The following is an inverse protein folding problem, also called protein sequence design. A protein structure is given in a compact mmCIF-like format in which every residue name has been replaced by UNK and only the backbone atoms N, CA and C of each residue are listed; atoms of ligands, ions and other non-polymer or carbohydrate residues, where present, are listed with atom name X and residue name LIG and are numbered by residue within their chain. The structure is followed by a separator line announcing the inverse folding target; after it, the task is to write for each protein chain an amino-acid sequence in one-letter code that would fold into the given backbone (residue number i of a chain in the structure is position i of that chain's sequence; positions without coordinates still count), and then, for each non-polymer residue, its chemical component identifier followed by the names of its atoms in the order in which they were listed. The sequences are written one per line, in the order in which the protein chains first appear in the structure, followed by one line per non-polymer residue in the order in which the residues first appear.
data_IF_581064122127
#
_entry.id   IF_581064122127
#
_cell.length_a   1.000
_cell.length_b   1.000
_cell.length_c   1.000
_cell.angle_alpha   90.00
_cell.angle_beta   90.00
_cell.angle_gamma   90.00
#
_symmetry.space_group_name_H-M   'P 1'
#
loop_
_entity.id
_entity.type
_entity.pdbx_description
1 polymer ?
#
# COMPACT_ATOMS: atom_id res chain seq x y z
N UNK A 1 -6.39 -5.02 -9.10
CA UNK A 1 -6.01 -4.54 -8.11
C UNK A 1 -7.27 -4.03 -7.38
N UNK A 2 -7.80 -4.01 -5.86
CA UNK A 2 -8.57 -3.19 -5.15
C UNK A 2 -7.96 -3.18 -3.73
N UNK A 3 -9.06 -2.16 -2.91
CA UNK A 3 -8.58 -2.16 -1.57
C UNK A 3 -9.64 -3.76 -0.86
N UNK A 4 -9.37 -4.39 -0.11
CA UNK A 4 -10.25 -5.35 0.32
C UNK A 4 -10.05 -5.09 2.15
N UNK A 5 -9.46 -4.44 2.51
CA UNK A 5 -9.41 -4.23 3.91
C UNK A 5 -9.12 -2.53 4.46
N UNK A 6 -9.82 -1.91 5.54
CA UNK A 6 -9.27 -0.62 5.64
C UNK A 6 -9.62 -0.31 7.09
N UNK A 7 -8.57 0.19 7.88
CA UNK A 7 -8.41 0.98 9.17
C UNK A 7 -8.25 2.08 8.93
N UNK A 8 -8.86 2.89 9.60
CA UNK A 8 -8.11 4.84 9.85
C UNK A 8 -8.24 5.38 11.54
N UNK A 9 -7.24 5.59 11.65
CA UNK A 9 -8.00 6.76 12.96
C UNK A 9 -7.56 7.97 12.62
N UNK A 10 -7.85 9.08 13.73
CA UNK A 10 -7.46 10.25 14.02
C UNK A 10 -7.56 10.92 12.57
N UNK A 11 -8.24 10.81 11.72
CA UNK A 11 -8.70 11.19 10.48
C UNK A 11 -10.25 12.13 10.50
N UNK A 12 -10.05 13.86 9.97
CA UNK A 12 -11.46 14.19 10.25
C UNK A 12 -12.43 13.65 10.93
N UNK A 13 -13.69 13.36 11.10
CA UNK A 13 -14.56 12.51 12.05
C UNK A 13 -14.29 11.11 12.50
N UNK A 14 -13.61 10.37 12.10
CA UNK A 14 -12.95 9.32 12.52
C UNK A 14 -12.24 9.35 14.05
N UNK A 15 -12.05 8.76 14.76
CA UNK A 15 -11.82 8.67 15.64
C UNK A 15 -10.41 7.27 15.76
N UNK A 16 -11.26 5.74 15.66
CA UNK A 16 -11.08 4.69 15.22
C UNK A 16 -11.97 4.24 14.29
N UNK A 17 -11.95 3.79 13.03
CA UNK A 17 -13.35 2.99 12.45
C UNK A 17 -12.95 1.47 12.68
N UNK A 18 -12.25 1.03 13.27
CA UNK A 18 -11.55 -0.39 13.27
C UNK A 18 -11.77 -1.04 11.95
N UNK A 19 -11.56 -2.27 11.91
CA UNK A 19 -11.39 -2.57 10.99
C UNK A 19 -12.29 -2.54 9.83
N UNK A 20 -12.70 -2.33 8.55
CA UNK A 20 -13.38 -2.75 7.52
C UNK A 20 -13.23 -3.21 6.24
N UNK A 21 -13.56 -4.95 6.06
CA UNK A 21 -13.67 -4.75 5.37
C UNK A 21 -14.11 -4.84 3.98
N UNK A 22 -13.96 -4.62 2.70
CA UNK A 22 -14.49 -4.18 1.35
C UNK A 22 -14.40 -5.06 0.35
N UNK A 23 -15.96 -5.49 0.18
CA UNK A 23 -16.27 -6.42 -0.99
C UNK A 23 -16.28 -5.73 -2.60
N UNK A 24 -16.67 -6.19 -3.64
CA UNK A 24 -16.93 -5.68 -5.13
C UNK A 24 -17.79 -4.95 -5.04
N UNK A 25 -18.62 -4.59 -4.05
CA UNK A 25 -19.87 -3.69 -3.72
C UNK A 25 -19.89 -3.41 -2.96
N UNK A 26 -20.01 -2.41 -2.51
CA UNK A 26 -20.13 -1.68 -0.42
C UNK A 26 -21.14 -0.40 -0.84
N UNK A 27 -22.21 -0.93 0.32
CA UNK A 27 -23.34 0.08 0.43
C UNK A 27 -23.36 1.28 2.01
N UNK A 28 -22.69 2.34 2.12
CA UNK A 28 -22.34 2.96 2.68
C UNK A 28 -23.79 3.64 3.76
N UNK A 29 -24.31 3.15 4.56
CA UNK A 29 -25.18 3.44 5.16
C UNK A 29 -25.41 4.32 6.69
N UNK A 30 -26.08 5.41 6.96
CA UNK A 30 -25.83 6.06 8.10
C UNK A 30 -27.12 7.56 8.00
N UNK A 31 -27.11 7.88 9.04
CA UNK A 31 -27.55 9.21 9.06
C UNK A 31 -26.85 10.28 9.22
N UNK A 32 -27.70 11.67 8.30
CA UNK A 32 -26.85 12.60 8.36
C UNK A 32 -25.85 13.14 8.82
N UNK A 33 -24.36 13.68 8.50
CA UNK A 33 -23.49 13.97 9.62
C UNK A 33 -22.55 12.89 9.91
N UNK A 34 -23.07 11.44 9.70
CA UNK A 34 -22.40 10.33 10.21
C UNK A 34 -20.95 10.00 9.62
N UNK A 35 -20.37 11.15 8.82
CA UNK A 35 -18.98 10.54 8.36
C UNK A 35 -19.05 10.32 7.10
N UNK A 36 -20.28 9.73 6.45
CA UNK A 36 -20.37 8.95 5.20
C UNK A 36 -19.48 9.95 4.32
N UNK A 37 -19.09 11.42 3.85
CA UNK A 37 -18.59 11.82 2.83
C UNK A 37 -17.24 12.14 3.26
N UNK A 38 -16.77 11.93 4.85
CA UNK A 38 -15.73 11.64 4.98
C UNK A 38 -14.58 10.85 4.56
N UNK A 39 -15.47 8.97 4.56
CA UNK A 39 -15.50 8.53 4.25
C UNK A 39 -15.13 7.92 2.95
N UNK A 40 -15.76 8.40 1.94
CA UNK A 40 -15.03 8.63 0.16
C UNK A 40 -14.04 9.77 0.33
N UNK A 41 -14.05 11.02 0.82
CA UNK A 41 -13.00 11.89 0.76
C UNK A 41 -11.77 11.27 0.92
N UNK A 42 -11.76 9.98 2.07
CA UNK A 42 -10.49 9.28 2.75
C UNK A 42 -9.73 8.53 1.47
N UNK A 43 -10.64 8.16 0.53
CA UNK A 43 -10.25 7.34 -0.98
C UNK A 43 -9.84 7.86 -1.80
N UNK A 44 -10.34 9.45 -2.26
CA UNK A 44 -9.53 10.52 -2.80
C UNK A 44 -8.09 11.52 -2.17
N UNK A 45 -8.35 11.03 -0.98
CA UNK A 45 -7.10 11.59 -0.19
C UNK A 45 -5.60 10.87 -0.38
N UNK A 46 -6.36 9.22 -0.21
CA UNK A 46 -4.80 8.04 -0.44
C UNK A 46 -4.57 8.31 -1.30
N UNK A 47 -5.22 8.75 -3.07
CA UNK A 47 -4.90 8.09 -4.25
C UNK A 47 -4.58 9.87 -4.93
N UNK A 48 -4.42 10.59 -4.04
CA UNK A 48 -3.73 12.09 -4.07
C UNK A 48 -2.70 12.13 -3.25
N UNK A 49 -2.47 11.40 -2.29
CA UNK A 49 -1.21 10.63 -1.46
C UNK A 49 -0.37 10.10 -2.52
N UNK A 50 -1.05 9.05 -3.49
CA UNK A 50 -0.74 8.27 -4.31
C UNK A 50 -0.07 9.10 -5.17
N UNK A 51 -0.58 9.85 -5.86
CA UNK A 51 -0.30 10.32 -7.53
C UNK A 51 0.45 11.74 -7.20
N UNK A 52 0.21 12.52 -6.30
CA UNK A 52 1.30 13.63 -6.09
C UNK A 52 1.97 13.93 -4.86
N UNK A 53 2.06 12.47 -3.73
CA UNK A 53 2.25 13.27 -2.70
C UNK A 53 1.62 14.03 -1.57
N UNK A 54 2.10 13.67 -0.41
CA UNK A 54 1.75 13.98 1.09
C UNK A 54 1.45 15.99 1.11
N UNK A 55 2.56 16.36 0.87
CA UNK A 55 2.07 17.55 0.71
C UNK A 55 0.92 18.49 -0.04
N UNK A 56 1.08 17.69 -1.15
CA UNK A 56 0.13 17.76 -2.15
C UNK A 56 -1.51 17.95 -1.30
N UNK A 57 -1.57 16.53 -1.17
CA UNK A 57 -2.82 16.06 -0.62
C UNK A 57 -3.34 16.86 0.22
N UNK A 58 -2.69 17.23 1.45
CA UNK A 58 -2.77 17.98 2.79
C UNK A 58 -3.25 19.55 2.65
N UNK A 59 -2.74 20.25 1.01
CA UNK A 59 -3.27 21.25 0.80
C UNK A 59 -4.55 21.18 0.03
N UNK A 60 -4.82 20.13 -0.48
CA UNK A 60 -6.12 20.22 -1.61
C UNK A 60 -7.37 20.07 -0.34
N UNK A 61 -6.85 19.14 0.67
CA UNK A 61 -7.92 19.14 1.44
C UNK A 61 -8.17 20.38 2.12
N UNK A 62 -7.12 22.07 1.91
CA UNK A 62 -7.15 22.91 2.86
C UNK A 62 -6.03 23.19 3.54
N UNK A 63 -5.71 21.60 4.07
CA UNK A 63 -4.01 22.37 5.25
C UNK A 63 -4.63 21.07 6.50
N UNK A 64 -3.52 20.71 7.27
CA UNK A 64 -3.64 19.97 8.40
C UNK A 64 -5.12 19.86 9.24
N UNK A 65 -5.70 20.99 9.25
CA UNK A 65 -6.68 21.77 10.11
C UNK A 65 -7.88 20.84 9.79
N UNK A 66 -7.70 20.81 8.42
CA UNK A 66 -9.29 19.91 8.00
C UNK A 66 -8.92 18.15 7.67
N UNK A 67 -7.78 18.19 8.45
CA UNK A 67 -7.46 16.37 7.91
C UNK A 67 -7.49 15.87 9.75
N UNK A 68 -6.88 16.90 10.78
CA UNK A 68 -6.95 16.50 11.40
C UNK A 68 -8.29 16.12 12.28
N UNK A 69 -8.48 15.29 13.43
CA UNK A 69 -9.91 14.90 14.01
C UNK A 69 -10.13 15.99 15.19
N UNK A 70 -11.03 17.10 15.06
CA UNK A 70 -10.72 18.18 16.10
C UNK A 70 -10.84 17.70 17.40
N UNK A 71 -11.88 16.34 17.74
CA UNK A 71 -12.10 15.58 19.15
C UNK A 71 -10.84 14.87 20.03
N UNK A 72 -10.09 14.75 18.72
CA UNK A 72 -9.09 13.71 19.39
C UNK A 72 -7.49 14.37 19.89
N UNK A 73 -7.03 14.00 20.84
CA UNK A 73 -5.68 15.00 21.67
C UNK A 73 -4.71 15.00 20.59
N UNK A 74 -4.14 16.20 20.74
CA UNK A 74 -3.51 16.88 19.58
C UNK A 74 -2.10 16.04 19.64
N UNK A 75 -1.64 15.10 20.29
CA UNK A 75 -0.25 14.31 20.25
C UNK A 75 -0.83 12.77 19.54
N UNK A 76 -2.06 12.77 19.20
CA UNK A 76 -2.97 11.03 18.73
C UNK A 76 -2.20 11.08 17.45
N UNK A 77 -1.82 10.09 16.77
CA UNK A 77 -0.76 9.60 15.15
C UNK A 77 -2.54 9.83 14.54
N UNK A 78 -2.54 10.43 13.27
CA UNK A 78 -3.45 9.94 11.88
C UNK A 78 -2.76 8.65 11.23
N UNK A 79 -3.44 7.68 11.39
CA UNK A 79 -2.96 6.21 10.92
C UNK A 79 -3.88 5.91 9.75
N UNK A 80 -3.27 4.91 8.33
CA UNK A 80 -3.78 4.66 7.58
C UNK A 80 -3.56 3.10 7.08
N UNK A 81 -4.58 2.27 7.61
CA UNK A 81 -4.16 0.91 7.55
C UNK A 81 -5.06 0.42 6.13
N UNK A 82 -4.33 0.03 5.08
CA UNK A 82 -5.15 -0.88 4.23
C UNK A 82 -4.33 -1.82 3.96
N UNK A 83 -5.29 -3.13 3.38
CA UNK A 83 -4.88 -3.88 2.71
C UNK A 83 -5.13 -4.20 1.06
N UNK A 84 -4.75 -4.72 0.27
CA UNK A 84 -4.78 -4.94 -1.66
C UNK A 84 -4.60 -5.91 -1.76
N UNK A 85 -5.41 -6.68 -2.65
CA UNK A 85 -5.42 -7.97 -3.29
C UNK A 85 -4.53 -7.37 -4.99
N UNK A 86 -3.82 -8.18 -4.91
CA UNK A 86 -2.72 -7.61 -6.15
C UNK A 86 -2.48 -8.80 -6.58
N UNK A 87 -3.65 -9.56 -7.63
CA UNK A 87 -3.39 -10.81 -8.46
C UNK A 87 -2.75 -10.43 -9.64
N UNK A 88 -1.24 -9.89 -10.14
CA UNK A 88 -0.59 -9.66 -10.60
C UNK A 88 0.53 -10.47 -11.23
N UNK A 89 1.17 -10.96 -12.36
CA UNK A 89 2.21 -11.71 -12.61
C UNK A 89 3.51 -10.75 -13.42
N UNK A 90 4.29 -11.03 -12.97
CA UNK A 90 5.63 -10.81 -13.19
C UNK A 90 6.94 -11.10 -13.49
N UNK A 91 6.90 -11.44 -15.27
CA UNK A 91 8.06 -12.02 -15.45
C UNK A 91 9.35 -11.20 -15.74
N UNK A 92 10.54 -11.59 -14.74
CA UNK A 92 11.73 -10.65 -14.96
C UNK A 92 12.99 -11.89 -15.58
N UNK A 93 12.88 -11.36 -16.61
CA UNK A 93 14.14 -12.38 -18.16
C UNK A 93 15.05 -11.90 -16.67
N UNK A 94 16.08 -13.53 -16.32
CA UNK A 94 17.57 -13.45 -16.26
C UNK A 94 18.80 -12.88 -16.27
N UNK A 95 19.09 -11.81 -15.96
CA UNK A 95 19.99 -11.09 -16.68
C UNK A 95 21.72 -11.71 -15.99
N UNK A 96 21.80 -13.15 -16.89
CA UNK A 96 23.30 -13.66 -16.48
C UNK A 96 24.34 -12.77 -16.50
N UNK A 97 25.03 -12.79 -15.56
CA UNK A 97 26.92 -11.91 -15.72
C UNK A 97 27.71 -13.02 -15.52
N UNK A 98 27.72 -13.72 -16.53
CA UNK A 98 28.75 -14.86 -16.51
C UNK A 98 29.18 -15.52 -17.68
N UNK A 99 30.39 -15.50 -18.59
CA UNK A 99 30.64 -16.47 -19.59
C UNK A 99 30.20 -17.85 -19.38
N UNK A 100 29.07 -17.98 -19.95
CA UNK A 100 28.97 -19.61 -19.67
C UNK A 100 29.67 -20.37 -21.45
N UNK A 101 30.78 -21.51 -20.77
CA UNK A 101 31.50 -22.20 -22.43
C UNK A 101 30.08 -23.29 -22.79
N UNK A 102 29.56 -23.10 -23.36
CA UNK A 102 29.04 -23.91 -24.27
C UNK A 102 27.88 -22.68 -25.01
N UNK A 103 27.94 -23.15 -26.68
CA UNK A 103 26.46 -22.22 -26.98
C UNK A 103 25.28 -22.52 -27.00
N UNK A 104 25.18 -22.82 -25.76
CA UNK A 104 23.26 -23.20 -25.50
C UNK A 104 22.79 -21.92 -24.63
N UNK A 105 21.99 -21.20 -25.42
CA UNK A 105 21.39 -20.20 -24.79
C UNK A 105 19.97 -20.85 -24.39
N UNK A 106 20.22 -21.45 -23.31
CA UNK A 106 19.40 -21.43 -22.04
C UNK A 106 18.55 -20.13 -21.55
N UNK A 107 17.26 -19.81 -21.81
CA UNK A 107 16.70 -18.65 -21.19
C UNK A 107 16.35 -19.21 -20.14
N UNK A 108 16.58 -18.55 -19.16
CA UNK A 108 16.29 -18.85 -17.31
C UNK A 108 15.51 -17.55 -17.48
N UNK A 109 14.19 -17.62 -16.23
CA UNK A 109 13.37 -16.71 -16.35
C UNK A 109 12.97 -16.93 -14.29
N UNK A 110 13.10 -15.79 -13.77
CA UNK A 110 12.39 -15.71 -12.56
C UNK A 110 10.82 -15.37 -13.14
N UNK A 111 10.21 -16.10 -12.41
CA UNK A 111 8.98 -15.61 -12.00
C UNK A 111 8.41 -15.12 -10.74
N UNK A 112 7.82 -14.12 -11.03
CA UNK A 112 7.17 -13.70 -9.31
C UNK A 112 6.02 -13.40 -9.67
N UNK A 113 5.38 -13.97 -8.68
CA UNK A 113 3.71 -13.16 -8.80
C UNK A 113 3.46 -12.30 -7.60
N UNK A 114 2.76 -11.31 -7.23
CA UNK A 114 1.93 -10.58 -6.33
C UNK A 114 1.00 -11.20 -5.73
N UNK A 115 1.04 -11.14 -4.79
CA UNK A 115 -0.37 -11.58 -3.90
C UNK A 115 -1.43 -10.90 -3.61
N UNK A 116 -0.39 -10.10 -2.82
CA UNK A 116 -1.10 -8.94 -1.86
C UNK A 116 -0.28 -8.04 -1.47
N UNK A 117 -0.58 -6.83 -1.27
CA UNK A 117 0.14 -5.52 -0.11
C UNK A 117 -0.80 -4.97 0.60
N UNK A 118 0.14 -4.99 1.94
CA UNK A 118 -0.35 -4.30 3.17
C UNK A 118 0.28 -3.21 3.21
N UNK A 119 0.18 -1.86 3.20
CA UNK A 119 0.26 -0.40 3.65
C UNK A 119 -0.16 0.20 4.56
N UNK A 120 0.94 0.66 5.35
CA UNK A 120 0.65 1.57 6.95
C UNK A 120 0.93 2.93 6.69
N UNK A 121 0.82 3.89 6.84
CA UNK A 121 0.89 5.01 6.93
C UNK A 121 0.26 5.96 8.03
N UNK A 122 1.51 6.63 8.48
CA UNK A 122 1.31 7.17 10.13
C UNK A 122 1.63 8.90 10.39
N UNK A 123 1.01 10.11 10.27
CA UNK A 123 1.34 11.17 10.74
C UNK A 123 1.35 11.69 11.87
N UNK A 124 2.07 12.42 12.40
CA UNK A 124 1.62 13.28 13.90
C UNK A 124 1.74 14.98 13.23
N UNK A 125 0.81 15.36 13.70
CA UNK A 125 0.41 16.47 13.80
C UNK A 125 1.38 17.60 15.01
N UNK A 126 2.44 18.77 13.82
CA UNK A 126 2.87 19.68 15.41
C UNK A 126 1.97 19.92 16.07
N UNK A 127 2.42 20.55 17.60
CA UNK A 127 1.22 20.97 18.59
C UNK A 127 1.23 22.44 18.35
N UNK A 128 2.55 22.88 17.23
CA UNK A 128 2.12 24.29 16.84
C UNK A 128 2.26 24.51 15.68
N UNK A 129 1.78 25.59 14.70
CA UNK A 129 1.72 25.75 13.44
C UNK A 129 0.88 24.49 12.65
N UNK A 130 0.76 24.69 11.19
CA UNK A 130 0.26 23.46 10.12
C UNK A 130 1.40 22.82 10.17
N UNK A 131 2.18 22.50 10.87
CA UNK A 131 3.41 21.15 10.28
C UNK A 131 2.84 20.31 10.67
N UNK A 132 3.47 19.01 9.96
CA UNK A 132 3.50 17.60 10.22
C UNK A 132 4.71 16.51 9.89
N UNK A 133 4.70 15.64 10.76
CA UNK A 133 5.70 15.03 10.39
C UNK A 133 5.19 13.25 9.75
N UNK A 134 5.97 12.80 9.36
CA UNK A 134 5.51 11.31 8.72
C UNK A 134 6.62 10.35 9.63
N UNK A 135 5.87 9.62 10.87
CA UNK A 135 6.37 8.55 11.30
C UNK A 135 6.39 7.22 11.07
N UNK A 136 5.37 7.12 10.37
CA UNK A 136 5.15 5.72 9.82
C UNK A 136 5.20 5.80 8.23
N UNK A 137 5.61 5.24 7.60
CA UNK A 137 5.26 4.64 5.93
C UNK A 137 6.08 3.22 5.49
N UNK A 138 4.90 2.33 5.38
CA UNK A 138 5.14 0.76 5.52
C UNK A 138 3.97 0.43 4.26
N UNK A 139 5.26 -0.43 3.34
CA UNK A 139 4.48 -1.35 2.90
C UNK A 139 4.99 -2.74 2.78
N UNK A 140 4.17 -3.22 2.37
CA UNK A 140 4.65 -5.14 2.37
C UNK A 140 3.98 -5.81 1.51
N UNK A 141 4.71 -6.32 0.65
CA UNK A 141 4.45 -6.86 -0.24
C UNK A 141 4.27 -8.41 -0.28
N UNK A 142 3.49 -9.34 -0.26
CA UNK A 142 3.48 -10.34 -0.63
C UNK A 142 3.15 -11.10 -1.75
N UNK A 143 4.02 -12.16 -2.11
CA UNK A 143 4.34 -12.64 -3.35
C UNK A 143 4.95 -13.94 -3.34
N UNK A 144 5.39 -14.88 -4.37
CA UNK A 144 5.77 -15.58 -4.61
C UNK A 144 6.57 -16.01 -5.71
N UNK A 145 8.03 -16.29 -5.50
CA UNK A 145 8.57 -16.43 -6.97
C UNK A 145 8.63 -17.72 -7.07
N UNK A 146 8.89 -17.91 -8.76
CA UNK A 146 9.41 -19.77 -9.04
C UNK A 146 10.60 -19.75 -10.24
N UNK A 147 11.77 -20.43 -9.93
CA UNK A 147 13.01 -20.75 -10.97
C UNK A 147 12.38 -21.31 -12.18
N UNK A 148 12.00 -20.85 -13.22
CA UNK A 148 11.55 -21.29 -14.61
C UNK A 148 12.74 -21.58 -15.77
N UNK A 149 13.12 -23.08 -16.12
CA UNK A 149 13.90 -23.35 -16.91
C UNK A 149 13.45 -23.57 -18.33
N UNK A 150 13.60 -22.91 -19.27
CA UNK A 150 13.10 -23.75 -20.54
C UNK A 150 14.45 -24.41 -21.12
N UNK A 151 13.83 -25.99 -20.72
CA UNK A 151 14.93 -26.80 -21.67
C UNK A 151 13.99 -26.51 -22.79
N UNK A 152 15.06 -27.49 -24.00
CA UNK A 152 13.87 -27.31 -25.52
C UNK A 152 13.20 -28.88 -25.00
N UNK A 153 12.00 -28.93 -25.21
CA UNK A 153 11.01 -29.51 -24.82
C UNK A 153 11.04 -29.96 -23.35
N UNK A 154 9.81 -28.95 -22.46
CA UNK A 154 9.44 -29.28 -21.35
C UNK A 154 9.72 -28.17 -20.14
N UNK A 155 8.99 -27.46 -19.72
CA UNK A 155 9.45 -27.06 -18.44
C UNK A 155 9.36 -26.99 -17.33
N UNK A 156 10.61 -27.75 -16.74
CA UNK A 156 10.44 -28.12 -15.04
C UNK A 156 10.41 -26.38 -14.12
N UNK A 157 9.06 -27.12 -13.20
CA UNK A 157 8.94 -25.97 -12.19
C UNK A 157 9.26 -26.81 -10.95
N UNK A 158 10.69 -25.89 -10.86
CA UNK A 158 11.02 -26.53 -9.55
C UNK A 158 12.05 -25.08 -8.29
N UNK A 159 11.14 -24.25 -7.82
CA UNK A 159 11.30 -24.06 -6.45
C UNK A 159 10.71 -22.44 -5.90
N UNK A 160 9.64 -22.91 -5.24
CA UNK A 160 8.61 -21.64 -4.79
C UNK A 160 9.14 -21.07 -3.49
N UNK A 161 9.40 -19.77 -3.63
CA UNK A 161 10.30 -19.45 -2.38
C UNK A 161 8.85 -17.78 -2.44
N UNK A 162 8.63 -18.03 -0.75
CA UNK A 162 8.10 -16.82 -0.41
C UNK A 162 8.99 -15.54 0.39
N UNK A 163 9.01 -14.74 -0.25
CA UNK A 163 9.27 -13.35 0.63
C UNK A 163 8.67 -12.38 0.98
N UNK A 164 9.55 -11.26 1.59
CA UNK A 164 8.61 -10.24 2.16
C UNK A 164 9.57 -9.00 2.52
N UNK A 165 9.40 -8.09 2.14
CA UNK A 165 10.40 -6.96 2.21
C UNK A 165 10.47 -6.19 3.31
N UNK A 166 10.72 -5.02 3.52
CA UNK A 166 11.07 -4.19 4.59
C UNK A 166 11.67 -2.81 4.42
N UNK A 167 10.33 -2.06 4.61
CA UNK A 167 10.20 -0.44 4.47
C UNK A 167 12.04 0.25 4.00
N UNK A 168 11.31 1.38 3.30
CA UNK A 168 11.93 2.62 3.55
C UNK A 168 12.25 3.54 4.83
N UNK A 169 13.46 3.47 5.48
CA UNK A 169 13.28 4.53 6.31
C UNK A 169 12.75 5.87 6.17
N UNK A 170 11.87 6.79 7.25
CA UNK A 170 11.91 8.34 7.32
C UNK A 170 13.39 8.84 6.76
N UNK A 171 13.14 9.89 5.86
CA UNK A 171 14.33 10.53 5.55
C UNK A 171 14.61 11.68 6.59
#
# INVERSE_FOLDING_TARGET
MAITKISISNFKSFQDTQEIELGKLNLLLGANASGKSNFVQLFQFLRDVATHGLEYAISVQGGVEYIKNVVVKSSANCTFKFAMDLDEFWVIPRVSFGSRPSGRRERAYNRMRIHNAECRFSIKFNQRGNGYNVVEDMVKIIYSADDSREKGRGVDQNSMKSGCDITNSPV
#
